data_IF_616904381305
#
_entry.id   IF_616904381305
#
_cell.length_a   1.000
_cell.length_b   1.000
_cell.length_c   1.000
_cell.angle_alpha   90.00
_cell.angle_beta   90.00
_cell.angle_gamma   90.00
#
_symmetry.space_group_name_H-M   'P 1'
#
loop_
_entity.id
_entity.type
_entity.pdbx_description
1 polymer ?
#
# COMPACT_ATOMS: atom_id res chain seq x y z
N UNK A 1 -18.24 -2.54 10.05
CA UNK A 1 -17.24 -1.13 10.71
C UNK A 1 -16.70 -1.66 9.10
N UNK A 2 -16.58 -0.69 8.54
CA UNK A 2 -15.84 -0.02 7.06
C UNK A 2 -14.83 0.77 7.00
N UNK A 3 -14.24 0.67 8.44
CA UNK A 3 -12.99 1.87 8.99
C UNK A 3 -12.10 0.99 9.54
N UNK A 4 -10.79 0.64 9.54
CA UNK A 4 -9.95 0.39 10.50
C UNK A 4 -8.69 1.64 11.15
N UNK A 5 -8.43 1.04 12.25
CA UNK A 5 -7.58 2.26 12.90
C UNK A 5 -7.26 1.26 14.39
N UNK A 6 -5.87 1.54 14.07
CA UNK A 6 -5.10 0.33 15.12
C UNK A 6 -3.42 0.73 15.05
N UNK A 7 -2.63 0.34 15.95
CA UNK A 7 -1.41 0.44 16.05
C UNK A 7 -0.50 -0.90 16.74
N UNK A 8 0.10 -1.49 16.02
CA UNK A 8 0.43 -2.47 16.69
C UNK A 8 2.45 -2.71 16.45
N UNK A 9 3.00 -3.76 17.26
CA UNK A 9 4.17 -3.87 17.15
C UNK A 9 4.81 -5.29 16.16
N UNK A 10 4.54 -5.54 15.15
CA UNK A 10 4.94 -7.14 14.83
C UNK A 10 6.12 -7.28 14.48
N UNK A 11 6.90 -8.39 14.22
CA UNK A 11 8.02 -9.16 14.00
C UNK A 11 7.96 -9.41 12.91
N UNK A 12 8.80 -9.44 12.35
CA UNK A 12 9.00 -9.83 10.85
C UNK A 12 9.49 -10.96 10.96
N UNK A 13 9.24 -12.22 10.40
CA UNK A 13 9.54 -13.33 10.81
C UNK A 13 10.97 -14.28 9.43
N UNK A 14 11.68 -15.03 9.57
CA UNK A 14 12.73 -15.49 9.19
C UNK A 14 12.47 -15.34 7.63
N UNK A 15 11.30 -15.04 6.60
CA UNK A 15 11.03 -15.02 5.38
C UNK A 15 10.95 -13.57 4.56
N UNK A 16 11.16 -12.67 5.95
CA UNK A 16 10.57 -11.54 5.53
C UNK A 16 9.45 -10.88 5.44
N UNK A 17 8.59 -12.04 5.95
CA UNK A 17 7.40 -11.46 6.24
C UNK A 17 6.45 -11.08 7.30
N UNK A 18 5.77 -9.94 7.37
CA UNK A 18 5.13 -9.55 8.55
C UNK A 18 3.26 -9.57 8.69
N UNK A 19 2.51 -9.69 9.41
CA UNK A 19 1.60 -10.17 9.89
C UNK A 19 0.67 -9.08 10.04
N UNK A 20 -0.39 -8.56 8.72
CA UNK A 20 -1.42 -8.02 8.52
C UNK A 20 -2.59 -7.86 9.91
N UNK A 21 -3.12 -6.62 10.80
CA UNK A 21 -4.28 -7.10 11.53
C UNK A 21 -5.17 -7.52 10.91
N UNK A 22 -5.89 -8.79 11.79
CA UNK A 22 -6.94 -9.11 11.18
C UNK A 22 -8.10 -8.54 10.68
N UNK A 23 -8.35 -7.57 11.61
CA UNK A 23 -9.64 -6.61 11.21
C UNK A 23 -9.21 -5.70 10.05
N UNK A 24 -8.23 -4.90 9.68
CA UNK A 24 -7.48 -4.76 8.63
C UNK A 24 -7.89 -5.71 7.50
N UNK A 25 -7.39 -6.92 7.55
CA UNK A 25 -7.79 -8.19 6.23
C UNK A 25 -9.27 -7.85 5.97
N UNK A 26 -10.07 -7.98 7.08
CA UNK A 26 -11.70 -7.80 7.30
C UNK A 26 -12.42 -6.86 6.01
N UNK A 27 -11.73 -5.58 6.54
CA UNK A 27 -12.15 -4.40 5.70
C UNK A 27 -11.65 -4.60 4.15
N UNK A 28 -10.59 -5.11 4.19
CA UNK A 28 -9.90 -4.77 3.00
C UNK A 28 -10.82 -5.91 1.93
N UNK A 29 -11.39 -6.91 2.47
CA UNK A 29 -12.12 -8.12 1.85
C UNK A 29 -13.49 -7.41 1.40
N UNK A 30 -13.98 -7.14 2.34
CA UNK A 30 -14.91 -6.46 2.38
C UNK A 30 -15.06 -5.40 1.27
N UNK A 31 -14.15 -5.00 0.87
CA UNK A 31 -14.34 -4.30 -0.54
C UNK A 31 -13.80 -4.74 -1.67
N UNK A 32 -13.46 -6.41 -1.41
CA UNK A 32 -13.44 -6.67 -2.92
C UNK A 32 -12.10 -7.06 -3.39
N UNK A 33 -11.25 -6.10 -2.25
CA UNK A 33 -9.63 -6.35 -3.25
C UNK A 33 -9.36 -7.46 -2.06
N UNK A 34 -8.32 -8.65 -3.26
CA UNK A 34 -7.56 -9.45 -2.88
C UNK A 34 -6.19 -9.55 -3.08
N UNK A 35 -5.45 -8.01 -3.16
CA UNK A 35 -4.47 -7.71 -3.13
C UNK A 35 -3.88 -5.98 -2.41
N UNK A 36 -2.91 -5.41 -2.27
CA UNK A 36 -2.73 -4.52 -1.77
C UNK A 36 -1.57 -4.26 -2.47
N UNK A 37 -1.58 -2.47 -2.42
CA UNK A 37 -0.63 -1.82 -2.69
C UNK A 37 0.22 -1.02 -2.04
N UNK A 38 1.63 -0.89 -2.56
CA UNK A 38 2.17 -0.57 -1.41
C UNK A 38 3.39 0.76 -2.04
N UNK A 39 3.09 1.68 -1.38
CA UNK A 39 4.09 2.93 -1.75
C UNK A 39 5.57 2.99 -0.90
N UNK A 40 6.47 3.45 -1.23
CA UNK A 40 7.95 3.84 -0.11
C UNK A 40 7.59 5.51 0.04
N UNK A 41 7.61 5.56 1.49
CA UNK A 41 7.74 6.83 1.88
C UNK A 41 9.17 7.27 1.11
N UNK A 42 9.49 8.77 0.83
CA UNK A 42 10.19 9.26 0.06
C UNK A 42 11.54 9.90 1.54
N UNK A 43 10.57 10.01 2.66
CA UNK A 43 12.03 10.73 3.37
C UNK A 43 12.06 9.77 4.97
N UNK A 44 11.03 8.36 5.17
CA UNK A 44 11.03 7.96 6.01
C UNK A 44 11.20 6.58 5.15
N UNK A 45 11.96 6.04 6.65
CA UNK A 45 12.32 3.97 6.03
C UNK A 45 10.62 3.62 6.34
N UNK A 46 9.48 3.68 5.70
CA UNK A 46 8.46 3.39 6.10
C UNK A 46 7.61 3.41 4.86
N UNK A 47 6.53 2.22 4.98
CA UNK A 47 5.07 2.11 3.47
C UNK A 47 4.12 2.74 3.79
N UNK A 48 3.33 3.17 2.53
CA UNK A 48 2.10 3.26 3.01
C UNK A 48 1.26 2.04 1.91
N UNK A 49 0.22 1.38 3.34
CA UNK A 49 -0.32 0.62 2.36
C UNK A 49 -1.85 -0.10 2.19
N UNK A 50 -2.68 -0.19 1.44
CA UNK A 50 -3.79 0.12 1.28
C UNK A 50 -4.38 -0.77 0.04
N UNK A 51 -5.62 -1.31 -0.01
CA UNK A 51 -6.35 -1.63 -1.07
C UNK A 51 -6.02 -0.88 -2.31
N UNK A 52 -6.53 -1.36 -3.59
CA UNK A 52 -5.55 -1.11 -5.07
C UNK A 52 -6.90 0.61 -4.80
N UNK A 53 -7.68 0.66 -4.02
CA UNK A 53 -8.23 2.47 -3.59
C UNK A 53 -7.29 3.15 -3.26
N UNK A 54 -6.09 3.00 -3.08
CA UNK A 54 -5.20 3.84 -2.74
C UNK A 54 -4.56 4.05 -3.57
N UNK A 55 -3.79 3.35 -4.89
CA UNK A 55 -3.80 3.43 -6.00
C UNK A 55 -4.42 4.19 -6.81
N UNK A 56 -5.74 4.00 -6.90
CA UNK A 56 -6.85 4.65 -7.84
C UNK A 56 -6.87 6.11 -7.36
N UNK A 57 -6.55 6.55 -5.82
CA UNK A 57 -7.03 7.59 -5.71
C UNK A 57 -5.47 8.45 -6.14
N UNK A 58 -4.45 7.93 -6.19
CA UNK A 58 -3.14 8.95 -6.44
C UNK A 58 -3.01 8.70 -8.33
N UNK A 59 -3.21 7.77 -8.84
CA UNK A 59 -3.66 8.15 -10.42
C UNK A 59 -4.49 9.40 -10.40
N UNK A 60 -6.09 8.97 -9.80
CA UNK A 60 -6.71 10.24 -10.36
C UNK A 60 -6.27 11.77 -9.92
N UNK A 61 -5.55 11.77 -8.79
CA UNK A 61 -4.50 13.20 -8.54
C UNK A 61 -3.72 13.51 -9.82
N UNK A 62 -2.67 12.59 -10.24
CA UNK A 62 -1.64 12.73 -11.36
C UNK A 62 -2.89 12.91 -12.79
N UNK A 63 -3.88 12.00 -12.73
CA UNK A 63 -4.74 12.66 -13.91
C UNK A 63 -5.44 14.53 -13.76
N UNK A 64 -5.35 15.03 -12.69
CA UNK A 64 -5.59 16.46 -12.56
C UNK A 64 -4.74 17.14 -12.61
N UNK A 65 -3.38 16.77 -12.68
CA UNK A 65 -1.91 17.53 -12.92
C UNK A 65 -1.76 18.28 -14.40
N UNK A 66 -1.10 19.15 -14.82
CA UNK A 66 -0.92 19.47 -16.21
C UNK A 66 0.36 18.31 -16.82
N UNK A 67 0.27 17.20 -17.77
CA UNK A 67 1.36 16.41 -18.19
C UNK A 67 2.17 17.01 -18.25
N UNK A 68 2.78 18.41 -18.87
CA UNK A 68 3.83 18.80 -19.35
C UNK A 68 4.77 19.29 -17.97
N UNK A 69 4.25 19.79 -16.93
CA UNK A 69 4.93 20.08 -15.65
C UNK A 69 5.34 18.89 -14.91
N UNK A 70 6.60 19.10 -14.40
CA UNK A 70 7.87 18.02 -13.63
C UNK A 70 6.66 17.37 -12.82
N UNK A 71 6.00 18.33 -11.69
CA UNK A 71 5.17 17.75 -10.70
C UNK A 71 4.53 16.76 -11.44
N UNK A 72 3.54 16.09 -12.61
CA UNK A 72 2.99 15.31 -13.26
C UNK A 72 4.02 14.30 -13.09
N UNK A 73 5.08 14.51 -13.62
CA UNK A 73 6.45 13.24 -13.75
C UNK A 73 6.45 12.72 -11.49
N UNK A 74 6.66 13.60 -11.23
CA UNK A 74 7.31 13.86 -9.54
C UNK A 74 6.07 12.69 -8.88
N UNK A 75 5.14 12.87 -9.18
CA UNK A 75 3.93 12.25 -8.58
C UNK A 75 4.12 10.84 -9.03
N UNK A 76 3.64 11.05 -10.78
CA UNK A 76 3.77 9.63 -11.09
C UNK A 76 5.04 8.39 -10.59
N UNK A 77 6.32 8.63 -10.78
CA UNK A 77 7.86 8.23 -10.05
C UNK A 77 7.24 7.89 -8.36
N UNK A 78 7.01 8.79 -7.54
CA UNK A 78 6.35 8.59 -6.57
C UNK A 78 5.45 7.34 -6.46
N UNK A 79 4.94 7.31 -7.04
CA UNK A 79 3.64 6.17 -7.38
C UNK A 79 3.75 5.04 -7.46
N UNK A 80 4.50 5.27 -8.86
CA UNK A 80 4.50 3.92 -9.94
C UNK A 80 6.49 3.24 -9.68
N UNK A 81 7.23 4.12 -9.31
CA UNK A 81 8.56 3.81 -9.45
C UNK A 81 9.19 2.76 -8.50
N UNK A 82 8.19 2.90 -7.56
CA UNK A 82 8.69 1.68 -6.25
C UNK A 82 7.83 0.67 -5.58
N UNK A 83 6.43 1.36 -6.52
CA UNK A 83 5.27 1.03 -6.28
C UNK A 83 5.24 -0.92 -6.35
N UNK A 84 4.66 -1.37 -5.33
CA UNK A 84 4.93 -3.02 -5.10
C UNK A 84 3.01 -3.57 -5.14
N UNK A 85 2.89 -4.46 -5.68
CA UNK A 85 1.44 -5.22 -5.52
C UNK A 85 1.81 -6.33 -4.22
N UNK A 86 1.19 -5.91 -3.10
CA UNK A 86 1.14 -6.88 -2.38
C UNK A 86 0.16 -8.22 -2.03
N UNK A 87 0.46 -9.42 -1.73
CA UNK A 87 -0.61 -10.56 -1.64
C UNK A 87 -0.07 -10.78 -0.25
N UNK A 88 -1.46 -11.13 0.15
CA UNK A 88 -1.51 -11.82 1.09
C UNK A 88 -1.20 -13.61 1.23
N UNK A 89 -0.23 -13.98 2.34
CA UNK A 89 -0.18 -15.51 2.36
C UNK A 89 -2.07 -16.09 2.92
N UNK A 90 -1.21 -17.28 2.82
CA UNK A 90 -2.85 -17.93 4.00
C UNK A 90 -2.73 -17.72 5.36
N UNK A 91 -1.96 -17.03 6.04
CA UNK A 91 -1.71 -16.84 7.19
C UNK A 91 -1.97 -15.34 7.65
N UNK A 92 -2.44 -14.32 6.24
CA UNK A 92 -2.53 -13.35 6.19
C UNK A 92 -1.38 -12.20 6.21
N UNK A 93 -0.59 -12.56 5.81
CA UNK A 93 0.86 -12.16 6.33
C UNK A 93 1.45 -11.58 4.75
N UNK A 94 2.37 -10.66 4.66
CA UNK A 94 2.55 -9.86 3.65
C UNK A 94 4.26 -9.68 3.82
N UNK A 95 5.26 -10.18 2.44
CA UNK A 95 6.21 -10.18 2.51
C UNK A 95 7.04 -8.87 2.34
N UNK A 96 7.90 -8.23 3.20
CA UNK A 96 8.42 -6.86 2.96
C UNK A 96 9.78 -6.88 2.14
N UNK A 97 10.30 -6.34 1.05
CA UNK A 97 11.38 -6.49 0.45
C UNK A 97 12.16 -5.32 0.55
N UNK A 98 13.90 -5.08 0.92
CA UNK A 98 14.44 -4.46 0.94
C UNK A 98 14.37 -3.53 -0.52
#
# INVERSE_FOLDING_TARGET
MDRFLSSTVSRIDAKGRVSVPAHFRAVVQKRGYSELYALRCLDLPAMDVGGLDLLDRYEQRIALEDPFLQTADDMSFFCHGDGAFLKLDQDGRITMSD
#
